data_IF_000378475702
#
_entry.id   IF_000378475702
#
_cell.length_a   1.000
_cell.length_b   1.000
_cell.length_c   1.000
_cell.angle_alpha   90.00
_cell.angle_beta   90.00
_cell.angle_gamma   90.00
#
_symmetry.space_group_name_H-M   'P 1'
#
loop_
_entity.id
_entity.type
_entity.pdbx_description
1 polymer ?
#
# COMPACT_ATOMS: atom_id res chain seq x y z
N UNK A 1 28.91 -18.06 -11.50
CA UNK A 1 27.79 -17.28 -11.67
C UNK A 1 27.76 -15.95 -11.40
N UNK A 2 27.17 -15.22 -11.93
CA UNK A 2 26.97 -13.74 -11.45
C UNK A 2 26.20 -13.36 -10.42
N UNK A 3 27.03 -12.61 -9.24
CA UNK A 3 26.35 -12.63 -7.90
C UNK A 3 25.54 -11.67 -8.23
N UNK A 4 23.98 -11.87 -7.25
CA UNK A 4 23.38 -10.84 -7.19
C UNK A 4 23.50 -9.70 -6.42
N UNK A 5 23.26 -8.76 -7.22
CA UNK A 5 23.99 -7.48 -6.11
C UNK A 5 23.21 -6.73 -5.58
N UNK A 6 22.84 -6.51 -4.46
CA UNK A 6 21.83 -5.65 -3.50
C UNK A 6 22.34 -4.67 -2.79
N UNK A 7 21.41 -3.57 -2.78
CA UNK A 7 21.03 -2.42 -1.82
C UNK A 7 20.41 -2.96 -0.91
N UNK A 8 20.70 -2.54 0.63
CA UNK A 8 20.13 -2.10 1.64
C UNK A 8 20.05 -0.91 2.20
N UNK A 9 18.47 -0.90 2.23
CA UNK A 9 17.67 0.61 2.65
C UNK A 9 17.55 0.27 4.38
N UNK A 10 17.77 0.47 5.30
CA UNK A 10 16.71 0.86 6.38
C UNK A 10 17.58 2.07 7.53
N UNK A 11 17.02 2.63 8.15
CA UNK A 11 17.53 3.41 8.92
C UNK A 11 18.67 2.93 10.46
N UNK A 12 18.10 2.24 10.81
CA UNK A 12 18.19 1.13 11.87
C UNK A 12 19.93 0.39 11.60
N UNK A 13 21.01 1.17 11.69
CA UNK A 13 22.54 0.67 11.82
C UNK A 13 22.56 -0.98 12.05
N UNK A 14 21.70 -1.76 13.05
CA UNK A 14 22.07 -2.74 13.83
C UNK A 14 21.06 -4.21 13.01
N UNK A 15 19.72 -3.45 11.85
CA UNK A 15 19.41 -3.99 11.29
C UNK A 15 20.20 -4.54 10.33
N UNK A 16 20.24 -3.50 9.65
CA UNK A 16 21.69 -3.59 8.40
C UNK A 16 22.75 -4.67 8.96
N UNK A 17 23.34 -4.80 9.90
CA UNK A 17 24.43 -5.15 10.62
C UNK A 17 23.64 -6.67 10.44
N UNK A 18 22.51 -7.15 11.10
CA UNK A 18 22.03 -8.70 10.74
C UNK A 18 21.69 -8.99 9.64
N UNK A 19 20.98 -8.40 9.02
CA UNK A 19 20.71 -8.85 7.58
C UNK A 19 22.10 -8.97 6.74
N UNK A 20 23.49 -7.82 6.94
CA UNK A 20 24.48 -8.38 6.06
C UNK A 20 25.03 -9.89 7.15
N UNK A 21 24.95 -10.10 8.02
CA UNK A 21 25.68 -10.88 8.89
C UNK A 21 24.71 -12.54 8.21
N UNK A 22 23.71 -12.34 7.86
CA UNK A 22 22.23 -13.66 7.31
C UNK A 22 23.04 -13.56 5.97
N UNK A 23 24.11 -13.11 5.17
CA UNK A 23 24.50 -13.35 3.89
C UNK A 23 25.89 -13.99 3.82
N UNK A 24 26.34 -13.80 5.19
CA UNK A 24 28.03 -14.90 5.70
C UNK A 24 27.58 -15.88 5.28
N UNK A 25 28.69 -16.59 4.20
CA UNK A 25 29.26 -17.95 3.42
C UNK A 25 28.02 -17.91 2.20
N UNK A 26 27.37 -16.86 1.90
CA UNK A 26 26.71 -16.67 0.80
C UNK A 26 27.34 -16.73 -0.49
N UNK A 27 27.53 -17.42 -1.66
CA UNK A 27 28.58 -17.02 -2.43
C UNK A 27 28.05 -16.13 -3.92
N UNK A 28 26.87 -16.60 -3.95
CA UNK A 28 25.91 -16.16 -5.06
C UNK A 28 25.13 -14.48 -5.02
N UNK A 29 25.15 -14.14 -3.77
CA UNK A 29 24.82 -12.62 -3.34
C UNK A 29 25.79 -11.90 -2.45
N UNK A 30 25.68 -10.27 -2.96
CA UNK A 30 26.62 -9.06 -2.94
C UNK A 30 26.31 -8.45 -2.10
N UNK A 31 25.91 -7.80 -0.89
CA UNK A 31 25.78 -6.47 -0.55
C UNK A 31 26.91 -5.08 -1.20
N UNK A 32 26.02 -4.31 -1.98
CA UNK A 32 27.22 -3.11 -2.52
C UNK A 32 27.39 -2.43 -2.50
N UNK A 33 25.72 -1.88 -1.36
CA UNK A 33 25.84 -0.54 -1.14
C UNK A 33 24.98 -0.90 0.00
N UNK A 34 25.05 -0.16 1.34
CA UNK A 34 24.00 0.50 2.70
C UNK A 34 23.97 2.17 1.81
N UNK A 35 21.68 2.12 2.81
CA UNK A 35 21.36 3.47 3.06
C UNK A 35 20.65 3.46 3.73
N UNK A 36 20.94 4.66 5.09
CA UNK A 36 20.29 4.99 6.06
C UNK A 36 18.77 5.79 5.29
N UNK A 37 18.60 5.98 4.30
CA UNK A 37 17.42 6.98 3.92
C UNK A 37 17.01 6.81 2.58
N UNK A 38 16.22 7.73 1.99
CA UNK A 38 15.89 8.03 0.59
C UNK A 38 17.09 8.30 -0.08
N UNK A 39 17.63 8.97 0.48
CA UNK A 39 18.24 10.03 -0.69
C UNK A 39 19.92 9.16 -0.69
N UNK A 40 20.14 9.14 0.34
CA UNK A 40 21.12 8.25 0.46
C UNK A 40 21.55 6.86 -0.39
N UNK A 41 19.79 6.02 -0.79
CA UNK A 41 19.98 4.99 -1.80
C UNK A 41 19.89 5.60 -3.02
N UNK A 42 19.19 6.76 -3.11
CA UNK A 42 19.77 7.20 -4.49
C UNK A 42 20.75 7.68 -5.05
N UNK A 43 21.97 8.11 -4.18
CA UNK A 43 22.93 8.74 -4.78
C UNK A 43 24.04 7.59 -4.43
N UNK A 44 23.52 6.35 -3.95
CA UNK A 44 24.37 4.75 -4.27
C UNK A 44 23.91 4.28 -5.62
N UNK A 45 23.07 4.16 -6.00
CA UNK A 45 22.01 3.74 -6.70
C UNK A 45 23.01 4.34 -8.58
N UNK A 46 23.50 6.06 -8.17
CA UNK A 46 23.69 6.40 -9.10
C UNK A 46 25.14 5.98 -9.55
N UNK A 47 25.85 5.91 -9.05
CA UNK A 47 27.43 5.20 -8.71
C UNK A 47 27.64 3.89 -9.03
N UNK A 48 26.30 2.63 -8.44
CA UNK A 48 26.57 1.31 -8.55
C UNK A 48 25.28 1.09 -9.23
N UNK A 49 25.29 -0.48 -9.64
CA UNK A 49 24.24 -0.98 -10.75
C UNK A 49 23.94 -2.30 -9.27
N UNK A 50 22.24 -2.31 -8.73
CA UNK A 50 22.13 -3.34 -8.15
C UNK A 50 21.12 -3.91 -8.76
N UNK A 51 21.13 -5.43 -8.48
CA UNK A 51 19.72 -6.16 -8.87
C UNK A 51 18.97 -5.86 -8.23
N UNK A 52 18.99 -5.97 -6.62
CA UNK A 52 17.78 -5.99 -5.98
C UNK A 52 18.02 -5.21 -4.73
N UNK A 53 16.83 -4.46 -4.74
CA UNK A 53 16.96 -3.49 -3.48
C UNK A 53 15.98 -3.82 -2.19
N UNK A 54 16.83 -3.91 -0.93
CA UNK A 54 15.36 -4.40 0.29
C UNK A 54 15.86 -3.28 1.10
N UNK A 55 13.85 -3.00 1.23
CA UNK A 55 14.13 -1.68 1.39
C UNK A 55 12.72 -1.85 2.56
N UNK A 56 13.27 -0.81 3.61
CA UNK A 56 12.32 -0.78 4.84
C UNK A 56 11.61 0.33 4.95
N UNK A 57 10.07 0.05 5.21
CA UNK A 57 8.94 0.97 4.89
C UNK A 57 9.07 1.99 5.79
N UNK A 58 9.34 2.22 6.80
CA UNK A 58 9.84 3.08 7.75
C UNK A 58 11.15 4.06 7.87
N UNK A 59 11.46 4.78 7.13
CA UNK A 59 12.47 5.37 6.46
C UNK A 59 11.97 6.67 7.06
N UNK A 60 13.26 7.67 7.34
CA UNK A 60 13.19 8.87 7.73
C UNK A 60 12.69 9.74 6.12
N UNK A 61 12.14 10.44 6.56
CA UNK A 61 11.34 11.99 5.48
C UNK A 61 10.72 11.23 4.62
N UNK A 62 11.14 10.25 3.70
CA UNK A 62 10.21 9.45 2.71
C UNK A 62 10.03 7.80 2.80
N UNK A 63 8.67 7.62 2.91
CA UNK A 63 8.42 6.37 3.29
C UNK A 63 9.47 5.22 2.14
N UNK A 64 9.70 4.02 2.80
CA UNK A 64 10.18 2.93 1.72
C UNK A 64 9.33 3.00 0.88
N UNK A 65 7.89 2.84 0.41
CA UNK A 65 6.73 2.71 -0.50
C UNK A 65 6.57 3.59 -1.24
N UNK A 66 7.15 5.14 -1.18
CA UNK A 66 7.32 6.08 -1.60
C UNK A 66 8.74 5.96 -2.85
N UNK A 67 9.64 5.66 -1.95
CA UNK A 67 11.51 5.55 -2.08
C UNK A 67 11.00 4.17 -3.56
N UNK A 68 9.98 3.22 -3.21
CA UNK A 68 9.97 1.83 -4.08
C UNK A 68 8.99 2.62 -5.52
N UNK A 69 8.46 3.60 -5.35
CA UNK A 69 7.41 4.55 -6.48
C UNK A 69 8.57 5.01 -7.55
N UNK A 70 9.24 5.88 -6.79
CA UNK A 70 10.49 6.32 -7.50
C UNK A 70 11.51 5.85 -7.73
N UNK A 71 11.70 4.89 -7.51
CA UNK A 71 12.71 3.77 -8.20
C UNK A 71 12.07 2.93 -9.18
N UNK A 72 11.01 2.36 -9.31
CA UNK A 72 10.33 1.65 -10.31
C UNK A 72 9.98 2.57 -12.07
N UNK A 73 10.36 3.77 -11.57
CA UNK A 73 10.31 4.87 -12.57
C UNK A 73 11.48 5.04 -12.83
N UNK A 74 12.51 5.43 -12.01
CA UNK A 74 14.23 6.13 -12.08
C UNK A 74 14.94 5.12 -12.52
N UNK A 75 14.81 3.53 -12.05
CA UNK A 75 15.63 2.38 -12.26
C UNK A 75 14.62 1.15 -12.63
N UNK A 76 14.11 0.70 -13.68
CA UNK A 76 12.98 0.03 -13.82
C UNK A 76 13.90 -1.96 -14.17
N UNK A 77 15.13 -1.89 -14.15
CA UNK A 77 15.50 -2.93 -13.62
C UNK A 77 15.44 -3.77 -12.53
N UNK A 78 15.89 -2.59 -11.57
CA UNK A 78 15.95 -2.79 -10.07
C UNK A 78 14.57 -3.57 -9.55
N UNK A 79 14.75 -4.37 -8.90
CA UNK A 79 13.37 -5.22 -7.89
C UNK A 79 13.62 -5.01 -7.16
N UNK A 80 12.48 -4.54 -5.99
CA UNK A 80 12.33 -3.94 -4.81
C UNK A 80 11.64 -5.22 -4.13
N UNK A 81 12.39 -5.63 -2.87
CA UNK A 81 11.58 -6.22 -1.72
C UNK A 81 11.49 -5.42 -0.55
N UNK A 82 10.18 -5.21 -0.23
CA UNK A 82 10.50 -4.84 1.11
C UNK A 82 10.67 -5.36 2.17
N UNK A 83 11.19 -4.91 2.92
CA UNK A 83 11.46 -6.05 4.13
C UNK A 83 11.16 -5.48 5.97
N UNK A 84 9.78 -5.56 6.34
CA UNK A 84 9.17 -4.83 7.32
C UNK A 84 8.69 -5.44 8.74
N UNK A 85 8.82 -4.50 9.57
CA UNK A 85 7.78 -5.08 10.40
C UNK A 85 5.86 -4.96 10.59
N UNK A 86 5.92 -4.04 9.34
CA UNK A 86 4.23 -3.92 9.46
C UNK A 86 3.94 -4.78 8.48
N UNK A 87 3.04 -5.70 9.05
CA UNK A 87 1.93 -6.36 8.55
C UNK A 87 0.78 -6.54 8.05
N UNK A 88 0.52 -4.67 8.05
CA UNK A 88 -1.20 -4.41 7.85
C UNK A 88 -1.41 -4.40 6.12
N UNK A 89 -2.77 -4.72 5.68
CA UNK A 89 -3.53 -4.61 4.24
C UNK A 89 -2.95 -3.24 3.81
N UNK A 90 -2.87 -2.20 4.31
CA UNK A 90 -2.79 -1.07 3.76
C UNK A 90 -1.16 -0.82 3.15
N UNK A 91 -0.10 -1.61 4.00
CA UNK A 91 1.13 -0.72 3.88
C UNK A 91 1.76 -2.00 3.00
N UNK A 92 0.91 -3.27 2.67
CA UNK A 92 1.54 -4.34 1.75
C UNK A 92 0.50 -3.97 0.46
N UNK A 93 -0.28 -3.85 -0.08
CA UNK A 93 -1.12 -3.38 -0.74
C UNK A 93 -0.42 -2.23 -1.18
N UNK A 94 -0.14 -1.23 -0.43
CA UNK A 94 0.69 0.07 -0.84
C UNK A 94 1.66 -0.08 -1.64
N UNK A 95 2.85 -0.96 -0.93
CA UNK A 95 4.34 -1.53 -1.72
C UNK A 95 4.22 -2.19 -2.70
N UNK A 96 2.69 -2.85 -3.01
CA UNK A 96 2.70 -3.77 -4.33
C UNK A 96 2.31 -2.75 -5.64
N UNK A 97 1.44 -1.92 -5.28
CA UNK A 97 1.30 -0.62 -6.04
C UNK A 97 2.13 0.34 -6.35
N UNK A 98 3.02 0.54 -5.25
CA UNK A 98 4.23 0.84 -5.74
C UNK A 98 5.53 0.46 -6.61
N UNK A 99 5.10 -1.00 -6.87
CA UNK A 99 5.82 -1.74 -7.75
C UNK A 99 6.67 -2.49 -7.20
N UNK A 100 6.74 -3.16 -5.56
CA UNK A 100 7.93 -3.98 -5.47
C UNK A 100 7.07 -5.18 -5.85
N UNK A 101 8.26 -5.96 -5.95
CA UNK A 101 8.02 -7.34 -6.45
C UNK A 101 8.07 -8.87 -4.91
N UNK A 102 8.27 -7.99 -4.18
CA UNK A 102 7.95 -8.99 -2.71
C UNK A 102 7.88 -7.88 -1.59
N UNK A 103 7.23 -8.66 -0.35
CA UNK A 103 7.46 -8.36 0.70
C UNK A 103 7.59 -9.40 1.98
N UNK A 104 8.56 -9.42 2.71
CA UNK A 104 8.72 -10.38 3.71
C UNK A 104 8.24 -9.44 5.43
N UNK A 105 8.39 -10.32 6.55
CA UNK A 105 8.62 -9.73 7.66
C UNK A 105 9.51 -9.27 7.65
N UNK A 106 10.20 -8.41 8.67
CA UNK A 106 11.91 -8.29 9.38
C UNK A 106 12.03 -9.83 10.22
N UNK A 107 11.27 -10.57 10.65
CA UNK A 107 11.40 -11.06 11.14
C UNK A 107 11.75 -13.26 10.50
N UNK A 108 11.13 -12.57 9.48
CA UNK A 108 11.82 -14.00 8.57
C UNK A 108 12.84 -14.91 8.23
N UNK A 109 13.11 -15.94 8.04
CA UNK A 109 14.06 -16.81 8.45
C UNK A 109 15.29 -16.40 7.35
N UNK A 110 16.63 -16.78 8.01
CA UNK A 110 17.34 -16.67 6.67
C UNK A 110 17.73 -17.49 4.96
N UNK A 111 16.89 -18.48 5.38
CA UNK A 111 16.95 -19.44 4.21
C UNK A 111 15.34 -19.23 3.35
N UNK A 112 14.54 -18.25 4.06
CA UNK A 112 12.91 -17.38 2.96
C UNK A 112 13.91 -15.95 2.45
N UNK A 113 14.30 -15.10 3.35
CA UNK A 113 15.35 -14.10 2.80
C UNK A 113 16.26 -14.90 1.58
N UNK A 114 16.83 -15.56 1.28
CA UNK A 114 17.99 -15.84 0.67
C UNK A 114 17.07 -16.28 -0.58
N UNK A 115 16.14 -17.24 -0.72
CA UNK A 115 15.06 -17.72 -1.85
C UNK A 115 14.54 -17.07 -2.33
N UNK A 116 13.87 -15.75 -1.43
CA UNK A 116 13.08 -14.36 -2.14
C UNK A 116 13.79 -13.84 -3.13
N UNK A 117 14.83 -13.74 -2.46
CA UNK A 117 16.09 -13.04 -3.24
C UNK A 117 16.32 -13.23 -4.68
N UNK A 118 16.19 -14.52 -4.96
CA UNK A 118 16.70 -15.65 -5.96
C UNK A 118 15.26 -15.32 -6.68
N UNK A 119 14.21 -15.40 -6.18
CA UNK A 119 13.14 -15.49 -7.07
C UNK A 119 12.76 -14.10 -7.70
N UNK A 120 12.74 -13.01 -6.50
CA UNK A 120 13.01 -11.76 -7.47
C UNK A 120 13.95 -11.12 -8.27
N UNK A 121 15.20 -11.38 -7.71
CA UNK A 121 15.99 -11.63 -9.27
C UNK A 121 15.64 -12.02 -10.30
N UNK A 122 15.03 -13.16 -10.47
CA UNK A 122 14.68 -13.78 -11.63
C UNK A 122 13.56 -13.23 -12.40
N UNK A 123 12.88 -12.23 -11.44
CA UNK A 123 11.28 -11.54 -12.27
C UNK A 123 10.06 -12.07 -11.60
N UNK A 124 10.19 -12.70 -10.65
CA UNK A 124 8.93 -13.48 -10.20
C UNK A 124 8.57 -12.82 -8.86
N UNK A 125 7.08 -12.37 -8.45
CA UNK A 125 6.91 -11.93 -7.49
C UNK A 125 6.68 -13.14 -6.21
N UNK A 126 7.05 -12.82 -4.99
CA UNK A 126 6.94 -13.12 -3.44
C UNK A 126 6.74 -12.74 -2.59
N UNK A 127 5.38 -13.14 -2.23
CA UNK A 127 4.56 -12.88 -0.64
C UNK A 127 5.20 -13.69 0.35
N UNK A 128 5.57 -13.45 1.34
CA UNK A 128 6.11 -13.82 2.34
C UNK A 128 4.89 -14.82 3.05
N UNK A 129 5.00 -15.76 3.96
CA UNK A 129 3.72 -16.85 4.59
C UNK A 129 2.43 -16.00 4.94
N UNK A 130 2.88 -15.15 6.30
CA UNK A 130 2.15 -13.88 6.72
C UNK A 130 1.66 -12.95 6.62
N UNK A 131 2.12 -12.42 5.31
CA UNK A 131 1.92 -11.48 4.33
C UNK A 131 0.74 -11.72 3.58
N UNK A 132 1.08 -13.18 2.97
CA UNK A 132 0.07 -13.37 1.80
C UNK A 132 -1.11 -14.09 3.08
N UNK A 133 -1.06 -14.34 4.17
CA UNK A 133 -2.24 -15.25 5.37
C UNK A 133 -2.87 -13.35 5.49
N UNK A 134 -2.43 -11.85 5.70
CA UNK A 134 -3.15 -10.89 5.99
C UNK A 134 -3.85 -10.74 4.22
N UNK A 135 -3.28 -10.73 3.60
CA UNK A 135 -3.84 -10.38 1.98
C UNK A 135 -5.09 -11.10 2.20
N UNK A 136 -5.01 -12.60 1.94
CA UNK A 136 -6.50 -13.92 1.92
C UNK A 136 -7.29 -13.46 2.69
N UNK A 137 -6.98 -13.15 3.82
CA UNK A 137 -8.28 -12.68 5.13
C UNK A 137 -8.70 -11.47 4.47
N UNK A 138 -7.91 -10.82 4.23
CA UNK A 138 -8.47 -9.06 3.77
C UNK A 138 -9.32 -9.33 2.01
N UNK A 139 -9.24 -10.28 1.70
CA UNK A 139 -9.82 -10.58 0.11
C UNK A 139 -11.23 -11.41 1.01
N UNK A 140 -10.75 -12.64 1.74
CA UNK A 140 -11.98 -13.28 1.75
C UNK A 140 -13.09 -11.99 3.12
N UNK A 141 -12.74 -11.57 3.88
CA UNK A 141 -13.53 -10.46 3.99
C UNK A 141 -14.59 -9.73 3.40
N UNK A 142 -13.57 -8.86 2.28
CA UNK A 142 -14.24 -8.24 1.35
C UNK A 142 -15.19 -9.13 0.20
N UNK A 143 -14.94 -10.47 0.22
CA UNK A 143 -15.47 -11.01 -0.86
C UNK A 143 -16.86 -11.70 0.28
N UNK A 144 -17.30 -11.56 1.88
CA UNK A 144 -18.15 -11.91 2.26
C UNK A 144 -18.74 -10.90 2.69
N UNK A 145 -18.16 -9.85 2.84
CA UNK A 145 -19.10 -8.64 2.94
C UNK A 145 -20.00 -7.77 1.56
N UNK A 146 -18.90 -8.56 0.36
CA UNK A 146 -19.74 -8.19 -0.99
C UNK A 146 -21.09 -9.54 -1.30
N UNK A 147 -21.17 -10.63 -0.77
CA UNK A 147 -22.09 -11.55 -0.63
C UNK A 147 -23.04 -10.67 0.66
N UNK A 148 -23.19 -10.09 1.27
CA UNK A 148 -24.07 -9.16 2.24
C UNK A 148 -24.76 -7.30 1.69
N UNK A 149 -23.54 -7.60 0.70
CA UNK A 149 -23.78 -6.23 0.36
C UNK A 149 -23.59 -6.26 -1.36
N UNK A 150 -24.67 -6.63 -1.97
CA UNK A 150 -24.68 -6.40 -3.48
C UNK A 150 -25.12 -4.84 -3.84
N UNK A 151 -23.66 -4.74 -4.25
CA UNK A 151 -24.01 -3.11 -5.14
C UNK A 151 -23.66 -1.74 -4.28
N UNK A 152 -22.85 -1.94 -3.08
CA UNK A 152 -23.02 -0.22 -2.66
C UNK A 152 -21.62 0.10 -2.48
N UNK A 153 -21.21 0.61 -3.13
CA UNK A 153 -19.79 1.92 -3.65
C UNK A 153 -19.90 2.66 -2.14
N UNK A 154 -20.91 2.93 -1.34
CA UNK A 154 -21.64 4.00 -0.30
C UNK A 154 -22.02 2.81 0.98
N UNK A 155 -21.43 3.32 2.28
CA UNK A 155 -22.15 2.33 3.61
C UNK A 155 -23.78 2.66 3.65
N UNK A 156 -24.46 2.01 3.94
CA UNK A 156 -25.96 2.40 4.32
C UNK A 156 -26.21 3.37 5.00
N UNK A 157 -24.96 4.23 6.05
CA UNK A 157 -25.17 5.67 6.45
C UNK A 157 -25.14 6.56 5.28
N UNK A 158 -23.87 6.41 4.64
CA UNK A 158 -23.66 7.48 3.09
C UNK A 158 -24.75 7.30 2.08
N UNK A 159 -25.68 6.19 2.32
CA UNK A 159 -26.20 5.98 1.43
C UNK A 159 -27.69 6.94 2.25
N UNK A 160 -27.62 6.66 3.11
CA UNK A 160 -29.29 7.26 3.29
C UNK A 160 -29.02 8.93 3.93
N UNK A 161 -27.82 9.36 3.73
CA UNK A 161 -27.03 10.71 3.42
C UNK A 161 -27.34 11.11 2.26
N UNK A 162 -27.04 10.30 1.73
CA UNK A 162 -26.94 10.69 -0.54
C UNK A 162 -28.19 11.06 -0.26
N UNK A 163 -29.08 10.21 -0.48
CA UNK A 163 -30.91 10.04 -0.81
C UNK A 163 -31.59 11.24 -0.25
N UNK A 164 -31.45 11.72 1.52
CA UNK A 164 -31.80 12.78 1.92
C UNK A 164 -31.25 14.16 0.96
N UNK A 165 -29.84 14.05 0.50
CA UNK A 165 -29.23 15.46 -0.02
C UNK A 165 -30.35 15.15 -1.32
N UNK A 166 -30.12 13.90 -2.02
CA UNK A 166 -30.62 14.08 -3.71
C UNK A 166 -32.22 14.20 -3.55
N UNK A 167 -33.08 14.21 -2.07
CA UNK A 167 -34.27 14.54 -2.00
C UNK A 167 -34.53 16.24 -1.72
N UNK A 168 -33.32 16.90 -1.69
CA UNK A 168 -33.28 18.53 -1.48
C UNK A 168 -33.07 18.95 -0.24
N UNK A 169 -33.01 18.09 0.86
CA UNK A 169 -32.44 18.34 2.40
C UNK A 169 -31.06 19.44 2.45
N UNK A 170 -30.98 20.11 3.16
CA UNK A 170 -30.25 20.67 3.82
C UNK A 170 -29.33 20.38 4.99
N UNK A 171 -27.65 20.13 5.38
CA UNK A 171 -27.12 20.16 6.21
C UNK A 171 -28.07 19.58 7.69
N UNK A 172 -28.65 20.92 7.85
CA UNK A 172 -29.21 20.70 9.13
C UNK A 172 -30.52 20.17 9.12
N UNK A 173 -31.36 20.19 8.26
CA UNK A 173 -31.95 18.89 8.05
C UNK A 173 -32.29 17.75 8.21
N UNK A 174 -30.92 17.23 7.50
CA UNK A 174 -30.31 15.82 7.65
C UNK A 174 -29.87 15.39 8.91
N UNK A 175 -28.67 16.87 9.69
CA UNK A 175 -28.84 16.30 11.32
C UNK A 175 -29.29 16.37 12.14
N UNK A 176 -30.60 16.71 11.85
CA UNK A 176 -32.04 16.64 13.14
C UNK A 176 -32.64 15.20 12.68
N UNK A 177 -32.93 14.92 11.25
CA UNK A 177 -33.70 13.73 10.63
C UNK A 177 -32.29 12.40 11.32
N UNK A 178 -31.75 12.50 11.46
CA UNK A 178 -30.61 11.43 11.58
C UNK A 178 -29.94 11.39 12.74
N UNK A 179 -30.14 12.24 13.95
CA UNK A 179 -29.87 12.40 15.07
C UNK A 179 -28.11 12.32 14.99
N UNK A 180 -27.24 13.07 14.21
CA UNK A 180 -26.23 13.57 14.48
C UNK A 180 -25.51 14.64 14.18
N UNK A 181 -24.59 15.38 14.50
CA UNK A 181 -23.96 16.64 14.04
C UNK A 181 -23.80 17.44 12.75
N UNK A 182 -24.04 18.28 12.21
CA UNK A 182 -24.04 18.77 11.05
C UNK A 182 -22.24 18.68 10.14
N UNK A 183 -21.53 18.66 11.64
CA UNK A 183 -20.22 18.75 10.89
C UNK A 183 -20.01 17.03 10.87
N UNK A 184 -20.75 15.92 11.24
CA UNK A 184 -20.77 14.57 10.98
C UNK A 184 -21.52 14.49 9.32
N UNK A 185 -22.83 15.19 9.00
CA UNK A 185 -23.01 15.13 8.04
C UNK A 185 -21.88 15.58 6.36
N UNK A 186 -21.39 16.58 7.05
CA UNK A 186 -20.57 17.37 6.23
C UNK A 186 -19.45 16.20 5.59
N UNK A 187 -18.96 15.75 6.93
CA UNK A 187 -17.84 14.77 6.65
C UNK A 187 -18.02 13.49 5.81
N UNK A 188 -19.48 12.98 6.21
CA UNK A 188 -20.08 12.09 5.34
C UNK A 188 -20.19 12.32 3.75
N UNK A 189 -20.46 13.53 3.53
CA UNK A 189 -21.25 13.90 2.07
C UNK A 189 -19.33 14.13 1.19
N UNK A 190 -18.66 14.59 2.05
CA UNK A 190 -17.16 14.84 1.52
C UNK A 190 -16.72 13.54 0.89
N UNK A 191 -16.70 12.31 2.53
CA UNK A 191 -16.30 11.05 2.03
C UNK A 191 -17.59 10.19 0.61
N UNK A 192 -18.58 10.33 0.82
CA UNK A 192 -19.21 9.95 -0.87
C UNK A 192 -18.53 10.37 -2.05
N UNK A 193 -18.41 11.57 -1.53
CA UNK A 193 -18.36 12.53 -2.76
C UNK A 193 -16.53 12.38 -3.47
N UNK A 194 -15.42 11.99 -2.22
CA UNK A 194 -13.74 11.17 -2.41
C UNK A 194 -14.27 9.47 -3.40
N UNK A 195 -15.48 9.04 -2.52
CA UNK A 195 -15.80 7.54 -3.33
C UNK A 195 -15.96 7.48 -4.14
N UNK A 196 -17.08 8.27 -4.83
CA UNK A 196 -17.57 8.69 -6.19
C UNK A 196 -16.57 9.22 -7.12
N UNK A 197 -15.65 9.63 -6.95
CA UNK A 197 -15.13 10.48 -7.93
C UNK A 197 -15.18 11.80 -8.07
N UNK A 198 -16.47 12.81 -7.16
CA UNK A 198 -17.57 13.84 -7.65
C UNK A 198 -16.57 15.19 -6.88
N UNK A 199 -16.90 15.83 -7.46
CA UNK A 199 -15.90 17.57 -7.08
C UNK A 199 -17.21 18.44 -5.94
N UNK A 200 -18.17 18.36 -6.30
CA UNK A 200 -19.12 19.27 -6.07
C UNK A 200 -20.86 18.42 -5.47
N UNK A 201 -21.30 19.22 -4.55
CA UNK A 201 -22.35 18.67 -3.89
C UNK A 201 -23.91 18.53 -5.02
N UNK A 202 -23.79 19.23 -5.95
CA UNK A 202 -24.32 19.29 -7.71
C UNK A 202 -24.57 18.05 -8.18
N UNK A 203 -22.91 17.64 -8.42
CA UNK A 203 -22.52 16.19 -9.14
C UNK A 203 -23.18 15.32 -8.50
N UNK A 204 -23.20 15.24 -6.94
CA UNK A 204 -24.01 14.46 -5.77
C UNK A 204 -25.27 14.02 -6.46
N UNK A 205 -26.24 15.10 -6.22
CA UNK A 205 -27.32 14.85 -6.72
C UNK A 205 -27.42 14.81 -8.06
N UNK A 206 -26.86 14.74 -9.25
CA UNK A 206 -27.42 14.58 -10.18
C UNK A 206 -26.69 12.77 -10.45
N UNK A 207 -25.68 11.88 -9.59
CA UNK A 207 -25.28 10.81 -9.40
C UNK A 207 -26.67 10.08 -8.76
N UNK A 208 -27.27 10.44 -7.85
CA UNK A 208 -28.33 10.30 -7.01
C UNK A 208 -29.38 9.76 -7.97
N UNK A 209 -29.71 10.96 -8.90
CA UNK A 209 -30.89 10.71 -10.28
C UNK A 209 -30.64 9.73 -11.39
N UNK A 210 -29.56 9.67 -11.70
CA UNK A 210 -28.78 8.87 -12.51
C UNK A 210 -28.77 7.92 -12.31
N UNK A 211 -28.26 6.88 -11.10
CA UNK A 211 -28.66 5.74 -10.93
C UNK A 211 -30.00 5.01 -10.29
N UNK A 212 -31.09 5.90 -10.26
CA UNK A 212 -32.10 5.28 -10.21
C UNK A 212 -32.44 5.44 -8.24
N UNK A 213 -31.55 6.37 -7.89
CA UNK A 213 -31.83 6.01 -6.46
C UNK A 213 -32.78 7.39 -5.59
N UNK A 214 -33.08 7.98 -6.48
CA UNK A 214 -34.82 9.09 -6.38
C UNK A 214 -35.22 8.92 -8.16
N UNK A 215 -36.62 8.65 -7.73
CA UNK A 215 -37.43 9.19 -9.20
C UNK A 215 -38.35 10.35 -8.65
N UNK A 216 -37.73 11.62 -9.93
CA UNK A 216 -38.26 12.64 -9.98
C UNK A 216 -39.67 12.45 -10.66
#
# INVERSE_FOLDING_TARGET
>A
MQKIKIILVDDHQIIRDGIRALFNGCTDIEIIAEAADAAECLQQLRLRQADVALIDISLPGISGIKLTEQLSVLYPSLKVLILSMHLNEAYISGAIKAGAMGYLAKNTTREELISTIHLIAEGKKYLGKDVSEVITTGFVRRLQANENENTELLSKREMEILKLTADGLGNREISQKLFISIRTVESHKNHIMQKLGLKSSVELVRYAIKSGLINI
#
